data_IF_372614215602
#
_entry.id   IF_372614215602
#
_cell.length_a   1.000
_cell.length_b   1.000
_cell.length_c   1.000
_cell.angle_alpha   90.00
_cell.angle_beta   90.00
_cell.angle_gamma   90.00
#
_symmetry.space_group_name_H-M   'P 1'
#
loop_
_entity.id
_entity.type
_entity.pdbx_description
1 polymer ?
#
# COMPACT_ATOMS: atom_id res chain seq x y z
N UNK A 1 -3.30 34.68 13.13
CA UNK A 1 -3.30 34.28 11.98
C UNK A 1 -2.60 33.09 11.49
N UNK A 2 -3.43 32.37 10.70
CA UNK A 2 -2.89 30.96 10.19
C UNK A 2 -1.51 31.24 9.63
N UNK A 3 -0.23 31.21 9.62
CA UNK A 3 0.95 31.58 8.88
C UNK A 3 1.21 31.41 7.52
N UNK A 4 0.06 30.83 6.98
CA UNK A 4 -0.30 30.70 5.84
C UNK A 4 -1.46 30.12 5.38
N UNK A 5 -1.62 30.72 3.90
CA UNK A 5 -3.40 30.38 3.62
C UNK A 5 -3.12 29.62 2.36
N UNK A 6 -2.31 28.66 2.21
CA UNK A 6 -2.38 27.70 1.24
C UNK A 6 -3.14 26.66 1.95
N UNK A 7 -4.13 26.15 1.22
CA UNK A 7 -4.89 24.61 1.27
C UNK A 7 -3.89 23.52 1.34
N UNK A 8 -3.24 22.50 2.15
CA UNK A 8 -2.44 22.07 1.38
C UNK A 8 -3.31 20.45 1.24
N UNK A 9 -4.67 20.38 1.21
CA UNK A 9 -5.39 19.17 1.15
C UNK A 9 -5.91 19.49 -0.13
N UNK A 10 -5.94 20.44 -0.82
CA UNK A 10 -6.46 20.90 -2.34
C UNK A 10 -5.54 21.46 -3.23
N UNK A 11 -4.57 22.54 -2.73
CA UNK A 11 -4.27 22.84 -3.94
C UNK A 11 -2.65 22.53 -3.43
N UNK A 12 -2.26 21.23 -2.86
CA UNK A 12 -0.63 20.87 -2.85
C UNK A 12 -0.99 19.90 -3.16
N UNK A 13 0.63 18.89 -3.99
CA UNK A 13 0.68 17.76 -4.37
C UNK A 13 1.71 17.09 -3.50
N UNK A 14 1.87 16.02 -2.63
CA UNK A 14 2.88 15.52 -2.27
C UNK A 14 3.22 14.18 -2.49
N UNK A 15 4.11 13.36 -2.15
CA UNK A 15 4.94 12.07 -2.43
C UNK A 15 4.34 11.44 -1.50
N UNK A 16 3.34 10.48 -2.02
CA UNK A 16 2.27 9.80 -1.33
C UNK A 16 3.38 8.66 -0.55
N UNK A 17 4.14 8.30 -1.49
CA UNK A 17 5.19 7.00 -0.82
C UNK A 17 4.05 5.42 -0.80
N UNK A 18 4.48 4.70 0.33
CA UNK A 18 3.64 3.35 0.33
C UNK A 18 2.39 3.33 0.64
N UNK A 19 1.24 4.72 1.09
CA UNK A 19 0.41 4.83 0.82
C UNK A 19 -0.30 4.24 -0.05
N UNK A 20 0.52 4.39 -1.36
CA UNK A 20 0.22 4.30 -2.94
C UNK A 20 0.24 2.60 -3.27
N UNK A 21 0.86 2.13 -2.59
CA UNK A 21 0.78 0.44 -2.40
C UNK A 21 -0.45 -0.22 -3.15
N UNK A 22 -1.86 -0.22 -2.05
CA UNK A 22 -2.54 -0.83 -2.01
C UNK A 22 -3.38 -0.53 -3.66
N UNK A 23 -3.06 0.19 -4.88
CA UNK A 23 -3.28 -0.08 -6.23
C UNK A 23 -2.16 -1.09 -6.31
N UNK A 24 -1.08 -1.41 -6.65
CA UNK A 24 -0.58 -2.87 -6.81
C UNK A 24 -1.28 -4.24 -6.47
N UNK A 25 -1.43 -3.73 -5.35
CA UNK A 25 -1.94 -4.96 -4.62
C UNK A 25 -3.19 -5.16 -4.97
N UNK A 26 -4.42 -4.00 -5.39
CA UNK A 26 -5.55 -4.24 -5.64
C UNK A 26 -5.29 -4.86 -7.49
N UNK A 27 -4.71 -4.47 -8.15
CA UNK A 27 -4.38 -5.15 -8.98
C UNK A 27 -3.42 -6.67 -9.17
N UNK A 28 -3.08 -7.04 -8.06
CA UNK A 28 -2.68 -8.57 -7.84
C UNK A 28 -3.43 -9.13 -7.46
N UNK A 29 -4.84 -8.69 -6.48
CA UNK A 29 -5.80 -9.37 -6.43
C UNK A 29 -6.64 -9.65 -6.86
N UNK A 30 -6.86 -8.40 -8.39
CA UNK A 30 -8.04 -8.74 -8.90
C UNK A 30 -7.37 -9.63 -10.42
N UNK A 31 -5.72 -9.42 -10.69
CA UNK A 31 -5.10 -10.59 -11.40
C UNK A 31 -5.25 -11.99 -11.06
N UNK A 32 -6.10 -12.41 -10.09
CA UNK A 32 -6.41 -13.74 -9.33
C UNK A 32 -5.60 -14.49 -8.00
N UNK A 33 -4.79 -13.48 -8.03
CA UNK A 33 -4.01 -13.47 -6.41
C UNK A 33 -4.53 -13.56 -5.14
N UNK A 34 -4.23 -14.58 -4.16
CA UNK A 34 -5.01 -14.68 -3.21
C UNK A 34 -4.07 -13.88 -1.99
N UNK A 35 -4.35 -13.13 -0.97
CA UNK A 35 -3.60 -13.32 0.45
C UNK A 35 -2.86 -13.96 1.08
N UNK A 36 -2.94 -14.89 0.47
CA UNK A 36 -2.11 -16.24 1.00
C UNK A 36 -1.34 -16.34 0.32
N UNK A 37 -0.90 -16.21 -1.18
CA UNK A 37 0.17 -16.24 -2.00
C UNK A 37 1.31 -15.99 -1.60
N UNK A 38 2.78 -16.58 -1.60
CA UNK A 38 3.89 -16.56 -1.69
C UNK A 38 4.40 -15.81 -2.33
N UNK A 39 5.16 -14.69 -2.08
CA UNK A 39 5.81 -13.93 -2.99
C UNK A 39 7.44 -14.11 -2.45
N UNK A 40 8.42 -13.48 -3.56
CA UNK A 40 9.50 -13.74 -2.61
C UNK A 40 10.13 -12.07 -2.61
N UNK A 41 10.59 -11.82 -0.61
CA UNK A 41 11.05 -10.80 -0.48
C UNK A 41 12.11 -10.71 -0.81
N UNK A 42 12.68 -10.69 -2.02
CA UNK A 42 14.02 -10.34 -2.24
C UNK A 42 14.33 -9.22 -3.56
N UNK A 43 15.72 -9.24 -3.38
CA UNK A 43 16.54 -8.27 -4.67
C UNK A 43 15.61 -8.69 -6.23
N UNK A 44 15.06 -7.27 -6.62
CA UNK A 44 15.11 -7.66 -7.98
C UNK A 44 15.05 -6.42 -9.19
N UNK A 45 15.23 -6.55 -10.00
CA UNK A 45 15.97 -5.41 -10.87
C UNK A 45 14.67 -5.66 -12.21
N UNK A 46 14.12 -4.70 -12.84
CA UNK A 46 12.88 -4.27 -13.50
C UNK A 46 14.01 -3.74 -14.57
N UNK A 47 14.30 -3.96 -15.79
CA UNK A 47 14.26 -3.96 -17.04
C UNK A 47 13.22 -2.66 -17.65
N UNK A 48 14.18 -1.50 -18.17
CA UNK A 48 13.97 -0.32 -19.11
C UNK A 48 12.70 -0.39 -19.35
N UNK A 49 11.37 0.66 -18.99
CA UNK A 49 10.37 -0.08 -20.12
C UNK A 49 10.76 1.02 -21.46
N UNK A 50 10.31 -0.24 -22.64
CA UNK A 50 10.71 0.05 -23.96
C UNK A 50 12.34 -0.22 -24.14
N UNK A 51 12.86 -1.03 -23.06
CA UNK A 51 14.30 -1.75 -23.49
C UNK A 51 15.36 -0.76 -23.79
N UNK A 52 15.21 0.99 -23.27
CA UNK A 52 16.29 1.99 -23.22
C UNK A 52 16.35 2.55 -22.17
N UNK A 53 17.07 3.04 -21.33
CA UNK A 53 17.24 3.51 -20.29
C UNK A 53 17.76 2.64 -18.99
N UNK A 54 17.51 3.46 -18.07
CA UNK A 54 18.16 2.78 -16.89
C UNK A 54 17.07 1.75 -16.25
N UNK A 55 17.67 0.20 -15.32
CA UNK A 55 17.39 -0.06 -14.71
C UNK A 55 16.66 0.33 -13.85
N UNK A 56 15.46 -0.42 -12.83
CA UNK A 56 14.95 -0.47 -11.76
C UNK A 56 15.10 -1.18 -10.57
N UNK A 57 16.01 -1.08 -9.66
CA UNK A 57 16.54 -1.72 -8.71
C UNK A 57 15.92 -1.28 -6.87
N UNK A 58 14.56 -1.73 -6.76
CA UNK A 58 14.15 -1.10 -5.48
C UNK A 58 14.85 -1.77 -4.14
N UNK A 59 14.65 -1.08 -3.04
CA UNK A 59 15.07 -1.84 -1.52
C UNK A 59 13.74 -1.68 -0.81
N UNK A 60 14.02 -2.42 0.28
CA UNK A 60 13.39 -2.21 1.73
C UNK A 60 13.68 -1.23 2.41
N UNK A 61 13.05 -0.11 3.31
CA UNK A 61 13.72 0.05 4.10
C UNK A 61 14.13 0.16 5.52
N UNK A 62 14.04 -0.96 5.80
CA UNK A 62 14.96 -1.77 6.85
C UNK A 62 16.43 -2.99 6.10
N UNK A 63 16.23 -2.51 4.64
CA UNK A 63 17.84 -3.24 4.22
C UNK A 63 16.98 -4.71 3.87
N UNK A 64 17.75 -5.11 3.01
CA UNK A 64 17.87 -7.07 2.88
C UNK A 64 16.34 -7.28 2.18
N UNK A 65 16.00 -8.45 2.40
CA UNK A 65 14.98 -9.73 2.28
C UNK A 65 14.83 -10.38 3.30
N UNK A 66 13.47 -10.57 3.36
CA UNK A 66 12.98 -11.79 4.40
C UNK A 66 12.56 -12.91 3.39
N UNK A 67 12.90 -13.41 2.44
CA UNK A 67 12.63 -14.69 1.84
C UNK A 67 11.05 -14.41 1.06
N UNK A 68 10.82 -15.74 1.20
CA UNK A 68 9.14 -15.96 0.72
C UNK A 68 8.08 -15.44 2.30
N UNK A 69 6.91 -14.59 1.83
CA UNK A 69 6.27 -14.28 2.48
C UNK A 69 5.27 -13.94 1.85
N UNK A 70 4.02 -14.63 2.55
CA UNK A 70 2.41 -14.08 2.01
C UNK A 70 2.43 -12.45 1.18
N UNK A 71 1.80 -12.57 0.03
CA UNK A 71 1.00 -11.07 -0.17
C UNK A 71 0.53 -10.29 1.25
N UNK A 72 -0.66 -10.76 1.86
CA UNK A 72 -0.81 -10.17 3.20
C UNK A 72 0.39 -9.52 3.77
N UNK A 73 1.24 -10.42 4.48
CA UNK A 73 2.40 -9.76 5.23
C UNK A 73 3.20 -8.74 3.99
N UNK A 74 3.19 -8.82 2.62
CA UNK A 74 4.08 -8.08 1.98
C UNK A 74 3.59 -6.29 2.33
N UNK A 75 2.30 -6.67 1.97
CA UNK A 75 1.39 -5.27 2.45
C UNK A 75 1.32 -4.71 3.94
N UNK A 76 1.08 -5.36 4.78
CA UNK A 76 1.17 -5.31 6.28
C UNK A 76 2.63 -4.55 6.72
N UNK A 77 3.44 -5.86 6.39
CA UNK A 77 5.12 -4.84 6.55
C UNK A 77 5.15 -3.96 5.52
N UNK A 78 4.82 -3.49 4.24
CA UNK A 78 4.96 -2.25 3.52
C UNK A 78 6.63 -3.01 2.96
N UNK A 79 6.82 -3.96 2.45
CA UNK A 79 7.33 -4.31 1.91
C UNK A 79 7.76 -3.93 0.29
N UNK A 80 9.44 -3.51 0.14
CA UNK A 80 9.21 -2.49 -1.47
C UNK A 80 9.37 -3.60 -2.60
N UNK A 81 10.40 -4.80 -2.11
CA UNK A 81 10.49 -5.83 -2.66
C UNK A 81 9.35 -6.64 -3.52
N UNK A 82 8.78 -6.88 -2.13
CA UNK A 82 7.44 -7.03 -2.36
C UNK A 82 6.64 -6.79 -3.92
N UNK A 83 6.08 -5.28 -3.05
CA UNK A 83 5.83 -4.85 -4.39
C UNK A 83 6.15 -4.59 -5.68
N UNK A 84 7.30 -4.61 -5.84
CA UNK A 84 8.20 -4.88 -7.26
C UNK A 84 8.60 -5.98 -7.89
N UNK A 85 8.26 -7.34 -7.31
CA UNK A 85 7.95 -8.73 -7.52
C UNK A 85 6.58 -8.89 -7.59
N UNK A 86 5.45 -8.06 -7.46
CA UNK A 86 4.21 -8.23 -8.11
C UNK A 86 3.82 -7.27 -9.37
N UNK A 87 5.10 -6.34 -10.06
CA UNK A 87 4.69 -6.24 -11.28
C UNK A 87 5.59 -6.65 -12.04
N UNK A 88 6.42 -7.18 -11.54
CA UNK A 88 7.73 -8.47 -12.47
C UNK A 88 6.81 -9.61 -12.94
N UNK A 89 6.17 -10.00 -12.36
CA UNK A 89 5.17 -11.01 -12.67
C UNK A 89 3.98 -11.74 -12.13
N UNK A 90 3.42 -10.52 -11.03
CA UNK A 90 2.30 -11.31 -10.24
C UNK A 90 1.01 -10.55 -10.86
N UNK A 91 1.31 -9.83 -11.64
CA UNK A 91 0.05 -8.86 -12.16
C UNK A 91 -0.27 -9.23 -13.67
N UNK A 92 0.96 -9.17 -14.00
CA UNK A 92 0.79 -9.24 -15.80
C UNK A 92 1.76 -10.40 -15.96
N UNK A 93 2.23 -10.77 -17.28
CA UNK A 93 3.14 -11.23 -17.55
C UNK A 93 5.14 -10.63 -17.87
N UNK A 94 4.40 -9.30 -18.05
CA UNK A 94 6.00 -8.35 -17.58
C UNK A 94 5.32 -6.93 -17.04
N UNK A 95 6.61 -6.76 -16.31
CA UNK A 95 6.43 -5.77 -15.55
C UNK A 95 5.85 -4.06 -15.90
N UNK A 96 6.03 -4.14 -17.53
CA UNK A 96 5.16 -2.98 -18.01
C UNK A 96 3.85 -2.98 -17.97
N UNK A 97 3.64 -4.18 -18.52
CA UNK A 97 1.94 -4.70 -18.41
C UNK A 97 1.40 -4.87 -17.22
N UNK A 98 1.58 -4.80 -16.44
CA UNK A 98 1.22 -4.93 -15.00
C UNK A 98 1.32 -3.50 -14.43
N UNK A 99 2.43 -2.36 -14.61
CA UNK A 99 2.67 -0.99 -14.59
C UNK A 99 1.23 -0.15 -15.41
N UNK A 100 0.67 -1.13 -16.46
CA UNK A 100 0.13 -0.01 -17.05
C UNK A 100 -1.83 -0.75 -16.48
N UNK A 101 -1.80 -2.22 -15.79
CA UNK A 101 -2.95 -2.41 -14.79
C UNK A 101 -3.21 -0.90 -14.04
N UNK A 102 -1.87 -1.13 -13.04
CA UNK A 102 -2.10 -0.03 -12.09
C UNK A 102 -2.36 1.47 -12.40
N UNK A 103 -2.02 1.69 -13.93
CA UNK A 103 -1.64 3.67 -13.90
C UNK A 103 -4.05 3.25 -14.34
N UNK A 104 -4.52 2.09 -15.15
CA UNK A 104 -5.55 1.81 -15.24
C UNK A 104 -6.40 2.51 -14.15
N UNK A 105 -6.28 1.42 -13.03
CA UNK A 105 -7.09 1.85 -11.55
C UNK A 105 -6.60 3.46 -11.20
N UNK A 106 -5.42 3.93 -11.07
CA UNK A 106 -5.19 5.02 -10.57
C UNK A 106 -6.34 5.87 -11.35
N UNK A 107 -6.01 6.16 -12.56
CA UNK A 107 -6.98 6.87 -13.48
C UNK A 107 -8.30 7.05 -13.15
N UNK A 108 -8.75 5.54 -13.11
CA UNK A 108 -10.67 5.62 -13.08
C UNK A 108 -10.21 5.74 -11.72
N UNK A 109 -9.70 5.68 -10.95
CA UNK A 109 -9.57 6.15 -8.98
C UNK A 109 -9.53 7.63 -9.09
N UNK A 110 -9.44 8.20 -10.19
CA UNK A 110 -9.11 9.98 -10.23
C UNK A 110 -8.08 10.49 -9.43
N UNK A 111 -7.05 9.61 -8.86
CA UNK A 111 -5.67 10.10 -8.20
C UNK A 111 -4.86 10.57 -8.96
N UNK A 112 -5.12 10.63 -10.12
CA UNK A 112 -4.41 11.89 -11.11
C UNK A 112 -5.01 12.04 -12.43
N UNK A 113 -4.35 12.96 -12.69
CA UNK A 113 -4.95 13.18 -14.33
C UNK A 113 -4.25 12.47 -15.47
N UNK A 114 -2.77 12.01 -15.33
CA UNK A 114 -1.73 11.44 -15.65
C UNK A 114 -1.36 10.38 -15.10
N UNK A 115 -1.12 8.67 -15.62
CA UNK A 115 -0.31 8.08 -14.90
C UNK A 115 1.22 8.47 -15.15
N UNK A 116 2.11 8.82 -14.74
CA UNK A 116 4.06 8.53 -15.17
C UNK A 116 4.08 7.41 -15.44
N UNK A 117 4.52 6.83 -16.91
CA UNK A 117 4.67 5.67 -16.69
C UNK A 117 6.63 5.36 -16.34
N UNK A 118 6.74 5.06 -14.94
CA UNK A 118 7.99 4.55 -14.52
C UNK A 118 7.25 3.59 -13.34
N UNK A 119 8.64 2.74 -13.18
CA UNK A 119 8.53 1.69 -12.12
C UNK A 119 8.26 2.63 -10.64
N UNK A 120 9.10 3.32 -10.25
CA UNK A 120 8.84 4.27 -8.63
C UNK A 120 7.79 4.65 -8.32
N UNK A 121 6.65 4.66 -9.66
CA UNK A 121 5.16 5.16 -9.29
C UNK A 121 5.11 4.55 -8.31
N UNK A 122 4.94 3.09 -8.70
CA UNK A 122 4.22 1.77 -7.47
C UNK A 122 4.42 2.15 -6.24
N UNK A 123 5.51 2.66 -5.65
CA UNK A 123 6.34 3.31 -4.68
C UNK A 123 5.91 4.56 -4.08
N UNK A 124 5.17 5.14 -4.92
CA UNK A 124 4.53 6.88 -4.33
C UNK A 124 5.16 7.72 -4.89
N UNK A 125 6.47 7.89 -6.02
CA UNK A 125 7.24 8.62 -6.44
C UNK A 125 6.35 9.90 -6.99
N UNK A 126 5.23 9.92 -7.98
CA UNK A 126 4.34 10.67 -8.35
C UNK A 126 3.74 11.19 -7.61
N UNK A 127 4.02 12.41 -6.98
CA UNK A 127 2.59 13.48 -5.96
C UNK A 127 1.53 13.37 -6.58
N UNK A 128 0.94 13.26 -5.27
CA UNK A 128 -0.89 13.59 -5.05
C UNK A 128 -1.56 14.61 -4.40
N UNK A 129 -2.51 14.56 -4.73
CA UNK A 129 -3.12 15.62 -3.98
C UNK A 129 -3.90 14.77 -2.36
N UNK A 130 -3.88 15.29 -1.64
CA UNK A 130 -4.49 14.69 -0.41
C UNK A 130 -6.34 14.26 -0.33
N UNK A 131 -6.66 15.18 -1.35
CA UNK A 131 -8.06 14.91 -1.48
C UNK A 131 -8.52 13.78 -2.27
N UNK A 132 -7.74 13.68 -3.11
CA UNK A 132 -7.56 12.36 -4.07
C UNK A 132 -7.57 11.32 -3.57
N UNK A 133 -6.08 11.23 -3.02
CA UNK A 133 -6.30 10.01 -2.10
C UNK A 133 -7.02 9.86 -0.75
N UNK A 134 -7.72 10.79 -0.49
CA UNK A 134 -9.06 10.16 0.67
C UNK A 134 -9.83 9.26 -0.29
N UNK A 135 -10.52 10.29 -1.28
CA UNK A 135 -11.48 9.67 -1.90
C UNK A 135 -11.27 7.83 -2.79
N UNK A 136 -10.05 8.08 -3.21
CA UNK A 136 -9.63 6.30 -2.88
C UNK A 136 -9.49 5.74 -1.70
N UNK A 137 -9.29 5.61 -0.62
CA UNK A 137 -9.29 4.93 0.61
C UNK A 137 -10.47 4.79 1.02
N UNK A 138 -11.80 5.88 0.53
CA UNK A 138 -13.30 5.64 0.93
C UNK A 138 -13.45 4.76 -0.11
N UNK A 139 -13.35 4.41 -1.16
CA UNK A 139 -13.46 3.84 -2.00
C UNK A 139 -13.12 2.05 -2.03
N UNK A 140 -12.29 2.06 -1.45
CA UNK A 140 -11.62 1.06 -0.96
C UNK A 140 -12.02 0.20 0.16
N UNK A 141 -12.93 1.28 1.20
CA UNK A 141 -13.41 0.77 2.53
C UNK A 141 -14.97 0.46 1.43
N UNK A 142 -15.74 1.27 0.53
CA UNK A 142 -17.13 0.93 -0.36
C UNK A 142 -17.12 -0.40 -0.94
N UNK A 143 -15.99 -1.10 -1.18
CA UNK A 143 -15.72 -2.16 -2.30
C UNK A 143 -15.73 -1.64 -3.76
N UNK A 144 -15.00 -0.44 -4.26
CA UNK A 144 -14.77 0.08 -5.39
C UNK A 144 -15.95 1.63 -5.77
N UNK A 145 -16.70 1.78 -4.97
CA UNK A 145 -17.96 2.86 -5.02
C UNK A 145 -16.89 4.11 -4.45
N UNK A 146 -16.14 4.72 -5.50
CA UNK A 146 -15.71 6.00 -4.86
C UNK A 146 -16.68 7.25 -4.86
N UNK A 147 -16.65 8.12 -3.54
CA UNK A 147 -17.79 9.64 -3.58
C UNK A 147 -16.21 10.28 -4.50
N UNK A 148 -17.21 11.25 -4.67
CA UNK A 148 -16.65 12.57 -5.18
C UNK A 148 -16.24 13.96 -4.14
N UNK A 149 -15.57 13.78 -3.80
CA UNK A 149 -15.67 14.97 -2.23
C UNK A 149 -15.90 16.63 -2.48
N UNK A 150 -17.02 16.76 -1.94
CA UNK A 150 -17.62 17.96 -2.25
C UNK A 150 -17.64 19.34 -1.01
N UNK A 151 -17.66 19.97 -1.04
CA UNK A 151 -18.05 21.18 -0.04
C UNK A 151 -18.90 21.84 0.17
N UNK A 152 -20.05 22.20 -0.65
CA UNK A 152 -21.57 22.70 -0.58
C UNK A 152 -22.41 21.81 -0.77
N UNK A 153 -23.52 21.38 -0.12
CA UNK A 153 -24.47 21.10 0.09
C UNK A 153 -25.98 21.37 -0.51
N UNK A 154 -26.35 22.76 0.06
CA UNK A 154 -27.08 23.66 -0.36
C UNK A 154 -26.66 24.86 -0.55
N UNK A 155 -27.00 25.57 -1.62
CA UNK A 155 -27.18 27.03 -1.03
C UNK A 155 -28.56 27.93 -1.38
N UNK A 156 -29.11 28.68 -0.47
CA UNK A 156 -30.46 29.37 -0.42
C UNK A 156 -30.48 30.65 -0.50
N UNK A 157 -31.44 31.19 -0.97
CA UNK A 157 -31.68 32.92 -0.57
C UNK A 157 -33.21 33.12 -0.27
N UNK A 158 -33.07 33.40 1.05
CA UNK A 158 -35.03 33.27 1.83
C UNK A 158 -35.19 31.55 1.51
N UNK A 159 -36.15 31.44 1.13
CA UNK A 159 -36.80 30.07 0.91
C UNK A 159 -36.52 29.35 -0.50
N UNK A 160 -35.96 29.87 -1.64
CA UNK A 160 -35.32 29.63 -2.36
C UNK A 160 -34.35 28.79 -2.47
N UNK A 161 -34.07 27.52 -3.35
CA UNK A 161 -32.78 26.83 -3.42
C UNK A 161 -32.14 27.25 -4.71
N UNK A 162 -31.26 27.94 -4.74
CA UNK A 162 -30.32 28.18 -5.52
C UNK A 162 -29.37 27.49 -6.02
N UNK A 163 -28.50 26.42 -5.57
CA UNK A 163 -27.98 25.41 -5.75
C UNK A 163 -28.42 23.82 -4.79
N UNK A 164 -28.49 23.09 -5.13
CA UNK A 164 -28.22 21.87 -4.11
C UNK A 164 -27.44 20.70 -4.84
N UNK A 165 -26.87 20.32 -4.37
CA UNK A 165 -25.45 19.21 -4.49
C UNK A 165 -26.53 18.06 -4.95
N UNK A 166 -26.13 17.38 -5.77
CA UNK A 166 -27.16 16.40 -6.69
C UNK A 166 -26.56 14.98 -6.28
N UNK A 167 -27.76 14.37 -5.25
CA UNK A 167 -27.57 12.84 -5.36
C UNK A 167 -27.36 11.98 -6.28
N UNK A 168 -26.12 11.69 -6.84
CA UNK A 168 -25.71 10.95 -7.40
C UNK A 168 -25.10 9.67 -7.03
N UNK A 169 -25.75 8.45 -8.18
CA UNK A 169 -24.84 7.31 -7.45
C UNK A 169 -23.08 7.39 -7.61
N UNK A 170 -22.68 6.96 -6.72
CA UNK A 170 -21.39 6.73 -6.69
C UNK A 170 -20.68 6.21 -8.12
N UNK A 171 -19.00 6.70 -8.38
CA UNK A 171 -18.55 6.31 -9.39
C UNK A 171 -17.79 4.97 -8.84
N UNK A 172 -18.34 3.75 -9.64
CA UNK A 172 -17.30 2.74 -9.12
C UNK A 172 -15.99 2.63 -10.01
N UNK A 173 -14.61 2.20 -9.54
CA UNK A 173 -13.82 1.62 -10.32
C UNK A 173 -13.83 0.36 -10.23
N UNK A 174 -14.42 0.16 -11.82
CA UNK A 174 -14.43 -0.99 -12.39
C UNK A 174 -12.97 -1.62 -12.96
N UNK A 175 -11.88 -0.93 -12.68
CA UNK A 175 -10.79 -2.25 -13.12
C UNK A 175 -10.65 -2.99 -11.97
N UNK A 176 -11.07 -2.99 -11.21
CA UNK A 176 -11.11 -4.26 -10.22
C UNK A 176 -12.67 -4.83 -9.49
N UNK A 177 -12.73 -5.92 -9.66
CA UNK A 177 -13.63 -6.14 -8.61
C UNK A 177 -13.48 -5.90 -7.61
N UNK A 178 -15.01 -6.38 -6.49
CA UNK A 178 -15.54 -5.92 -5.31
C UNK A 178 -14.60 -7.23 -4.25
N UNK A 179 -14.69 -8.03 -4.82
CA UNK A 179 -13.78 -8.98 -4.39
C UNK A 179 -12.21 -9.09 -3.75
N UNK A 180 -11.47 -8.52 -5.04
CA UNK A 180 -10.52 -7.66 -4.52
C UNK A 180 -9.95 -6.64 -3.69
N UNK A 181 -11.29 -5.47 -3.71
CA UNK A 181 -11.39 -4.39 -2.79
C UNK A 181 -11.33 -5.09 -1.22
N UNK A 182 -12.69 -5.93 -1.47
CA UNK A 182 -12.66 -6.51 0.31
C UNK A 182 -11.48 -7.36 0.58
N UNK A 183 -10.83 -7.91 -0.28
CA UNK A 183 -9.27 -8.57 0.37
C UNK A 183 -8.48 -7.56 0.31
N UNK A 184 -8.45 -6.34 -0.43
CA UNK A 184 -7.35 -5.19 0.26
C UNK A 184 -7.95 -4.52 1.06
N UNK A 185 -9.46 -4.44 1.63
CA UNK A 185 -9.57 -3.79 2.98
C UNK A 185 -9.18 -4.51 3.76
N UNK A 186 -9.03 -5.96 4.27
CA UNK A 186 -8.77 -7.09 4.89
C UNK A 186 -7.48 -7.21 5.07
N UNK A 187 -6.53 -6.58 3.75
CA UNK A 187 -5.46 -6.43 4.05
C UNK A 187 -4.54 -5.31 4.89
N UNK A 188 -5.33 -4.22 4.81
CA UNK A 188 -5.26 -3.02 5.42
C UNK A 188 -5.66 -3.11 6.66
N UNK A 189 -6.50 -3.87 7.05
CA UNK A 189 -6.73 -3.92 8.34
C UNK A 189 -5.44 -4.49 9.11
N UNK A 190 -4.94 -5.32 8.21
CA UNK A 190 -3.84 -6.30 8.94
C UNK A 190 -2.58 -5.18 9.73
N UNK A 191 -2.51 -3.95 8.64
CA UNK A 191 -1.49 -2.88 8.65
C UNK A 191 -1.39 -2.24 10.38
N UNK A 192 -2.70 -1.83 10.90
CA UNK A 192 -2.85 -1.50 11.54
C UNK A 192 -3.46 -2.72 12.61
N UNK A 193 -3.23 -3.50 12.59
CA UNK A 193 -3.35 -4.87 13.60
C UNK A 193 -2.04 -5.00 14.16
N UNK A 194 -1.03 -5.35 13.61
CA UNK A 194 0.41 -6.17 13.38
C UNK A 194 0.98 -5.46 12.12
N UNK A 195 0.93 -4.96 11.49
CA UNK A 195 2.17 -3.98 10.41
C UNK A 195 2.60 -2.83 11.02
N UNK A 196 2.75 -2.05 9.94
CA UNK A 196 3.14 -0.36 9.85
C UNK A 196 2.89 0.35 10.54
N UNK A 197 1.06 0.09 10.88
CA UNK A 197 0.41 0.91 11.70
C UNK A 197 -0.03 0.39 13.31
N UNK A 198 0.70 -0.79 14.08
CA UNK A 198 0.35 -1.44 15.36
C UNK A 198 0.13 -0.54 15.99
N UNK A 199 0.34 0.31 16.43
CA UNK A 199 0.23 1.83 17.35
C UNK A 199 -1.47 1.49 17.38
N UNK A 200 -2.40 1.57 16.41
CA UNK A 200 -3.49 1.37 16.06
C UNK A 200 -4.06 -0.06 16.85
N UNK A 201 -3.45 -1.48 16.89
CA UNK A 201 -3.86 -2.66 17.47
C UNK A 201 -4.89 -2.37 17.98
N UNK A 202 -5.62 -1.74 19.65
CA UNK A 202 -6.75 -1.77 19.77
C UNK A 202 -7.72 -1.05 19.11
N UNK A 203 -7.47 -0.63 18.46
CA UNK A 203 -8.86 0.25 17.07
C UNK A 203 -8.74 -0.62 15.85
N UNK A 204 -8.02 -1.46 15.59
CA UNK A 204 -8.07 -2.41 14.48
C UNK A 204 -9.27 -3.41 14.48
N UNK A 205 -10.31 -3.39 15.14
CA UNK A 205 -11.77 -3.83 14.73
C UNK A 205 -12.61 -3.21 13.75
N UNK A 206 -11.74 -1.85 13.81
CA UNK A 206 -13.03 -0.41 13.50
C UNK A 206 -12.14 0.40 12.48
N UNK A 207 -10.93 -0.19 11.90
CA UNK A 207 -10.05 0.77 11.38
C UNK A 207 -9.43 -0.17 10.70
N UNK A 208 -9.08 0.54 8.85
CA UNK A 208 -7.58 -0.26 8.34
C UNK A 208 -7.15 0.72 7.80
N UNK A 209 -5.99 1.07 7.20
CA UNK A 209 -4.98 1.69 6.71
C UNK A 209 -3.90 1.43 6.13
N UNK A 210 -3.42 2.38 5.85
CA UNK A 210 -1.56 2.66 5.40
C UNK A 210 -0.95 3.32 5.85
N UNK A 211 0.31 2.73 5.99
CA UNK A 211 1.31 4.20 6.26
C UNK A 211 2.15 4.46 5.14
N UNK A 212 2.30 5.90 4.94
CA UNK A 212 3.44 5.98 3.83
C UNK A 212 4.48 6.94 3.94
N UNK A 213 5.81 7.11 3.69
CA UNK A 213 7.35 7.49 3.87
C UNK A 213 7.47 7.68 2.25
N UNK A 214 8.04 8.84 2.27
CA UNK A 214 8.78 9.13 0.97
C UNK A 214 10.14 8.25 1.18
N UNK A 215 10.79 8.89 0.04
CA UNK A 215 12.47 8.88 0.09
C UNK A 215 12.65 10.36 0.71
N UNK A 216 14.29 9.71 2.13
CA UNK A 216 14.73 10.97 2.75
C UNK A 216 13.99 11.41 3.92
N UNK A 217 12.57 10.56 3.61
CA UNK A 217 11.95 10.68 5.26
C UNK A 217 11.27 12.34 5.00
N UNK A 218 11.33 12.79 3.65
CA UNK A 218 10.50 14.04 3.52
C UNK A 218 8.89 14.61 4.09
N UNK A 219 8.23 13.09 3.67
CA UNK A 219 7.00 13.17 3.76
C UNK A 219 6.68 11.85 4.99
N UNK A 220 5.54 12.29 5.56
CA UNK A 220 5.20 11.42 6.49
C UNK A 220 3.71 11.44 6.23
N UNK A 221 2.94 9.95 5.97
CA UNK A 221 1.47 9.58 5.80
C UNK A 221 0.96 8.13 6.50
N UNK A 222 -0.66 8.88 6.69
CA UNK A 222 -1.33 8.08 7.29
C UNK A 222 -2.80 8.18 6.09
N UNK A 223 -2.66 7.12 5.63
CA UNK A 223 -4.49 7.22 4.78
C UNK A 223 -5.55 5.92 5.78
N UNK A 224 -6.30 5.80 6.59
CA UNK A 224 -7.14 5.01 7.08
C UNK A 224 -8.61 5.49 7.00
N UNK A 225 -9.40 4.74 6.93
CA UNK A 225 -11.09 4.70 7.45
C UNK A 225 -11.42 4.11 8.32
N UNK A 226 -12.81 4.42 8.49
CA UNK A 226 -13.81 3.10 9.83
C UNK A 226 -14.82 3.13 8.16
N UNK A 227 -16.37 2.27 8.51
CA UNK A 227 -17.33 2.32 8.19
C UNK A 227 -17.77 3.67 7.45
N UNK A 228 -17.60 4.91 7.99
CA UNK A 228 -18.52 6.27 8.28
C UNK A 228 -17.15 7.46 7.61
N UNK A 229 -15.92 7.22 7.66
CA UNK A 229 -14.85 8.29 7.41
C UNK A 229 -14.12 7.61 6.76
N UNK A 230 -13.38 8.29 6.36
CA UNK A 230 -12.01 8.36 5.50
C UNK A 230 -10.64 9.62 6.23
N UNK A 231 -9.91 9.06 6.49
CA UNK A 231 -8.96 10.56 7.27
C UNK A 231 -7.44 10.30 6.56
N UNK A 232 -7.30 11.32 5.82
CA UNK A 232 -5.73 11.64 5.52
C UNK A 232 -5.01 12.36 5.99
N UNK A 233 -3.58 11.78 7.31
CA UNK A 233 -2.70 12.58 7.67
C UNK A 233 -1.45 12.86 6.75
N UNK A 234 -0.59 13.97 7.00
CA UNK A 234 0.26 14.35 6.52
C UNK A 234 1.29 15.36 7.27
N UNK A 235 2.37 14.67 7.34
CA UNK A 235 3.49 16.68 8.12
C UNK A 235 4.08 15.99 6.65
N UNK A 236 4.64 17.18 6.69
CA UNK A 236 5.86 17.84 5.45
C UNK A 236 6.36 19.06 5.91
N UNK A 237 7.24 19.50 4.87
CA UNK A 237 7.82 20.53 4.94
C UNK A 237 7.47 21.08 3.24
N UNK A 238 6.75 22.60 3.45
CA UNK A 238 6.32 22.91 2.20
C UNK A 238 7.72 23.34 1.23
N UNK A 239 8.44 22.72 1.59
CA UNK A 239 9.66 23.46 0.41
C UNK A 239 10.05 24.24 -0.13
N UNK A 240 9.52 25.63 -0.06
CA UNK A 240 9.16 26.57 -0.79
C UNK A 240 10.65 27.26 -1.41
N UNK A 241 11.70 26.84 -0.90
CA UNK A 241 13.18 27.19 -0.74
C UNK A 241 13.89 26.55 -1.79
N UNK A 242 12.73 25.44 -2.40
CA UNK A 242 13.58 24.29 -3.64
C UNK A 242 14.28 23.44 -2.76
N UNK A 243 14.39 23.01 -1.25
CA UNK A 243 15.52 22.87 -0.70
C UNK A 243 14.30 21.05 -0.16
N UNK A 244 14.35 20.19 -0.43
CA UNK A 244 13.69 19.26 0.18
C UNK A 244 13.51 19.20 1.80
N UNK A 245 13.71 19.34 2.78
CA UNK A 245 13.77 19.51 3.95
C UNK A 245 13.63 17.76 4.51
N UNK A 246 14.37 17.35 5.20
CA UNK A 246 13.74 15.50 5.69
C UNK A 246 13.19 15.96 7.53
N UNK A 247 12.06 15.05 7.16
CA UNK A 247 11.90 15.12 8.73
C UNK A 247 12.54 14.81 9.88
N UNK A 248 13.63 14.05 9.79
CA UNK A 248 14.86 13.66 10.18
C UNK A 248 14.83 12.04 10.52
N UNK A 249 15.79 11.44 10.69
CA UNK A 249 16.30 10.10 10.60
C UNK A 249 14.76 9.72 11.73
N UNK A 250 14.45 8.39 10.87
CA UNK A 250 13.16 7.33 12.19
C UNK A 250 11.81 8.50 11.59
N UNK A 251 11.62 9.38 11.33
CA UNK A 251 10.28 10.16 11.09
C UNK A 251 9.08 9.98 10.26
N UNK A 252 8.79 8.66 10.24
CA UNK A 252 8.05 7.74 9.78
C UNK A 252 6.50 8.07 9.85
N UNK A 253 5.60 7.43 8.64
CA UNK A 253 4.14 7.83 8.45
C UNK A 253 3.47 7.26 9.92
N UNK A 254 4.38 6.12 10.32
CA UNK A 254 4.07 5.28 12.07
C UNK A 254 3.92 6.19 13.09
N UNK A 255 5.37 6.78 13.54
CA UNK A 255 5.59 7.53 14.08
C UNK A 255 5.07 9.05 14.41
N UNK A 256 5.08 9.52 13.28
CA UNK A 256 4.47 10.78 13.12
C UNK A 256 2.97 10.88 12.64
N UNK A 257 2.59 10.23 11.97
CA UNK A 257 1.30 10.60 11.02
C UNK A 257 0.22 9.68 11.76
N UNK A 258 0.47 8.42 12.01
CA UNK A 258 -0.27 7.50 12.77
C UNK A 258 -0.94 8.54 14.34
N UNK A 259 -0.65 8.98 15.07
CA UNK A 259 -0.73 9.40 15.93
C UNK A 259 -2.17 10.58 15.98
N UNK A 260 -1.31 11.70 14.86
CA UNK A 260 -2.27 12.50 14.43
C UNK A 260 -3.97 11.79 13.87
N UNK A 261 -3.38 10.68 13.26
CA UNK A 261 -4.54 10.59 12.91
C UNK A 261 -5.78 9.71 14.06
N UNK A 262 -4.86 9.18 15.13
CA UNK A 262 -5.57 8.63 16.36
C UNK A 262 -6.29 9.38 17.06
N UNK A 263 -6.02 10.47 16.99
CA UNK A 263 -6.22 12.09 17.43
C UNK A 263 -7.42 12.32 17.01
N UNK A 264 -7.50 12.39 15.56
CA UNK A 264 -8.78 12.87 14.84
C UNK A 264 -9.85 11.71 14.71
N UNK A 265 -9.44 10.35 14.90
CA UNK A 265 -10.82 8.93 14.72
C UNK A 265 -10.76 9.38 15.93
N UNK A 266 -10.54 9.13 17.30
CA UNK A 266 -11.26 9.59 18.58
C UNK A 266 -11.99 10.99 18.61
N UNK A 267 -11.84 11.75 18.28
CA UNK A 267 -12.74 12.98 18.27
C UNK A 267 -13.62 12.81 17.60
N UNK A 268 -13.85 12.72 16.33
CA UNK A 268 -14.59 11.62 15.04
C UNK A 268 -16.03 11.19 16.37
N UNK A 269 -15.62 9.74 17.05
CA UNK A 269 -16.18 9.19 17.41
C UNK A 269 -16.50 9.76 18.80
N UNK A 270 -16.00 10.41 19.90
CA UNK A 270 -16.60 11.54 21.02
C UNK A 270 -17.20 12.77 20.13
N UNK A 271 -17.61 12.79 19.07
CA UNK A 271 -18.29 13.68 18.74
C UNK A 271 -19.71 12.74 17.12
N UNK A 272 -19.91 11.84 17.81
CA UNK A 272 -21.26 10.85 17.49
C UNK A 272 -21.07 10.20 16.31
N UNK A 273 -19.85 10.10 15.34
CA UNK A 273 -19.49 9.31 14.52
C UNK A 273 -19.40 7.84 15.12
N UNK A 274 -20.56 7.06 15.02
CA UNK A 274 -20.77 5.59 14.76
C UNK A 274 -19.57 4.87 14.90
N UNK A 275 -19.22 4.15 15.91
CA UNK A 275 -17.98 3.05 16.09
C UNK A 275 -18.27 1.72 15.91
N UNK A 276 -18.40 1.29 14.57
CA UNK A 276 -18.70 0.18 14.30
C UNK A 276 -17.75 -0.49 14.14
N UNK A 277 -17.49 -2.00 14.09
CA UNK A 277 -16.38 -2.74 13.67
C UNK A 277 -16.51 -3.10 12.00
N UNK A 278 -15.41 -2.85 10.85
CA UNK A 278 -15.07 -2.58 9.50
C UNK A 278 -16.62 -3.75 9.31
N UNK A 279 -16.94 -3.44 7.92
CA UNK A 279 -18.13 -4.21 7.44
C UNK A 279 -17.11 -5.20 6.51
N UNK A 280 -17.95 -6.64 7.07
CA UNK A 280 -17.63 -7.72 6.20
C UNK A 280 -17.92 -7.46 4.31
N UNK A 281 -17.75 -8.42 4.07
CA UNK A 281 -17.71 -8.18 2.12
C UNK A 281 -19.51 -8.32 2.18
N UNK A 282 -19.61 -7.12 0.88
CA UNK A 282 -21.10 -6.98 0.57
C UNK A 282 -21.33 -8.12 -0.13
N UNK A 283 -23.16 -8.39 -0.38
CA UNK A 283 -23.64 -9.70 -0.18
C UNK A 283 -23.29 -9.89 -1.85
N UNK A 284 -22.80 -9.19 -2.64
CA UNK A 284 -22.09 -9.53 -3.41
C UNK A 284 -21.14 -10.62 -3.72
N UNK A 285 -20.12 -9.48 -3.15
CA UNK A 285 -18.59 -10.18 -2.99
C UNK A 285 -18.46 -11.73 -1.85
N UNK A 286 -19.55 -11.77 -1.37
CA UNK A 286 -19.70 -12.58 -0.14
C UNK A 286 -20.23 -14.32 -0.94
N UNK A 287 -20.93 -14.21 -1.76
CA UNK A 287 -21.21 -14.76 -2.51
C UNK A 287 -20.17 -16.03 -3.50
N UNK A 288 -18.93 -14.90 -3.64
CA UNK A 288 -17.53 -15.31 -4.41
C UNK A 288 -16.25 -15.30 -3.41
N UNK A 289 -16.60 -15.45 -2.15
CA UNK A 289 -15.46 -15.98 -1.07
C UNK A 289 -15.99 -16.85 -0.24
N UNK A 290 -15.20 -17.51 -0.11
CA UNK A 290 -14.95 -18.87 0.83
C UNK A 290 -13.52 -18.35 1.98
N UNK A 291 -14.19 -18.47 3.13
CA UNK A 291 -13.04 -18.21 4.36
C UNK A 291 -12.34 -19.54 4.67
N UNK A 292 -11.30 -19.69 5.34
CA UNK A 292 -10.60 -20.53 5.55
C UNK A 292 -9.23 -20.10 6.60
N UNK A 293 -9.34 -20.70 7.94
CA UNK A 293 -8.08 -20.79 8.75
C UNK A 293 -6.91 -20.81 7.75
N UNK A 294 -5.26 -20.03 8.34
CA UNK A 294 -4.53 -20.36 7.72
C UNK A 294 -3.24 -20.20 8.61
N UNK A 295 -2.19 -20.56 8.46
CA UNK A 295 -0.91 -19.83 9.29
C UNK A 295 -0.50 -19.02 8.41
N UNK A 296 -0.29 -17.58 9.22
CA UNK A 296 -0.10 -16.42 8.11
C UNK A 296 1.22 -15.98 8.12
N UNK A 297 2.44 -16.63 8.33
CA UNK A 297 3.78 -16.58 7.99
C UNK A 297 3.80 -17.57 6.83
N UNK A 298 3.38 -18.55 6.75
CA UNK A 298 3.29 -20.00 5.75
C UNK A 298 3.00 -19.82 4.70
N UNK A 299 1.35 -19.22 4.77
CA UNK A 299 0.03 -19.37 3.71
C UNK A 299 -0.32 -20.81 4.04
N UNK A 300 0.03 -21.58 4.91
CA UNK A 300 -0.74 -22.89 4.75
C UNK A 300 -2.19 -23.06 5.39
N UNK A 301 -3.02 -23.22 4.49
CA UNK A 301 -4.58 -23.57 5.60
C UNK A 301 -4.20 -24.73 6.55
N UNK A 302 -4.90 -24.44 7.47
CA UNK A 302 -4.98 -25.62 9.05
C UNK A 302 -6.40 -25.62 9.30
N UNK A 303 -6.43 -26.22 9.94
CA UNK A 303 -7.55 -27.53 10.39
C UNK A 303 -8.56 -26.42 11.26
N UNK A 304 -7.90 -25.67 12.25
CA UNK A 304 -8.88 -24.99 13.02
C UNK A 304 -6.84 -23.56 14.14
N UNK A 305 -8.03 -22.73 14.80
CA UNK A 305 -7.06 -21.61 15.65
C UNK A 305 -6.01 -21.00 14.45
N UNK A 306 -6.14 -20.81 13.18
CA UNK A 306 -5.70 -19.84 12.52
C UNK A 306 -6.10 -18.95 12.13
N UNK A 307 -5.65 -17.56 11.71
CA UNK A 307 -5.82 -16.81 10.97
C UNK A 307 -7.23 -16.79 9.99
N UNK A 308 -8.52 -16.67 10.04
CA UNK A 308 -9.21 -16.53 9.11
C UNK A 308 -9.20 -15.41 7.64
N UNK A 309 -9.12 -16.38 6.53
CA UNK A 309 -8.14 -15.47 5.54
C UNK A 309 -9.40 -15.70 4.82
N UNK A 310 -9.87 -14.76 3.44
CA UNK A 310 -10.90 -14.57 2.89
C UNK A 310 -10.48 -14.74 1.31
N UNK A 311 -11.04 -15.68 0.87
CA UNK A 311 -10.19 -16.45 -0.29
C UNK A 311 -11.67 -16.04 -1.66
N UNK A 312 -10.76 -15.62 -2.39
CA UNK A 312 -11.99 -15.45 -3.72
C UNK A 312 -11.89 -17.12 -4.30
N UNK A 313 -13.56 -17.51 -4.58
CA UNK A 313 -13.49 -18.60 -5.27
C UNK A 313 -13.53 -18.26 -7.15
N UNK A 314 -13.12 -19.64 -7.76
CA UNK A 314 -12.81 -19.81 -8.86
C UNK A 314 -14.30 -19.70 -9.64
N UNK A 315 -14.63 -20.03 -10.59
CA UNK A 315 -15.50 -20.05 -11.74
C UNK A 315 -16.27 -21.25 -11.09
N UNK A 316 -16.09 -22.70 -11.05
CA UNK A 316 -16.32 -23.60 -10.51
C UNK A 316 -17.02 -23.74 -9.02
N UNK A 317 -16.86 -23.05 -8.23
CA UNK A 317 -17.36 -22.84 -6.60
C UNK A 317 -16.03 -23.26 -5.94
N UNK A 318 -14.90 -23.48 -6.52
CA UNK A 318 -13.70 -24.45 -5.68
C UNK A 318 -12.82 -22.95 -5.34
N UNK A 319 -12.05 -23.15 -4.08
CA UNK A 319 -11.00 -22.50 -3.50
C UNK A 319 -9.82 -22.41 -5.06
N UNK A 320 -9.68 -21.21 -5.27
CA UNK A 320 -8.25 -21.08 -5.71
C UNK A 320 -7.09 -21.23 -5.28
N UNK A 321 -6.54 -22.07 -5.50
CA UNK A 321 -5.28 -22.39 -4.79
C UNK A 321 -4.05 -21.16 -5.34
N UNK A 322 -3.49 -20.43 -5.19
CA UNK A 322 -2.29 -19.80 -5.58
C UNK A 322 -1.50 -19.74 -4.79
N UNK A 323 -1.22 -20.29 -3.20
CA UNK A 323 -0.21 -20.13 -2.69
C UNK A 323 1.22 -20.64 -3.51
N UNK A 324 1.56 -21.06 -3.99
CA UNK A 324 3.02 -21.54 -4.53
C UNK A 324 2.90 -21.11 -6.21
N UNK A 325 1.74 -20.09 -6.88
CA UNK A 325 1.85 -19.32 -8.02
C UNK A 325 3.17 -18.44 -8.54
N UNK A 326 3.41 -18.16 -7.58
CA UNK A 326 4.69 -17.09 -7.84
C UNK A 326 5.96 -17.76 -6.97
N UNK A 327 5.80 -18.42 -6.22
CA UNK A 327 6.80 -19.05 -5.26
C UNK A 327 7.07 -20.46 -5.27
N UNK A 328 7.53 -21.52 -6.26
CA UNK A 328 7.17 -23.35 -6.83
C UNK A 328 7.28 -23.42 -4.85
N UNK A 329 6.67 -24.56 -4.97
CA UNK A 329 7.20 -25.14 -3.72
C UNK A 329 8.50 -25.83 -3.34
N UNK A 330 9.08 -25.82 -4.37
CA UNK A 330 10.38 -27.18 -4.70
C UNK A 330 11.37 -25.77 -4.21
N UNK A 331 11.13 -24.78 -4.31
CA UNK A 331 12.53 -23.14 -4.30
C UNK A 331 12.13 -23.03 -2.44
N UNK A 332 11.21 -23.08 -1.98
CA UNK A 332 10.80 -23.54 -0.69
C UNK A 332 11.24 -24.36 0.34
N UNK A 333 11.62 -25.82 -0.54
CA UNK A 333 12.18 -26.87 0.25
C UNK A 333 13.71 -26.10 0.46
N UNK A 334 13.85 -26.20 -1.12
CA UNK A 334 15.50 -25.72 -0.91
C UNK A 334 16.15 -24.14 -0.24
N UNK A 335 15.21 -23.84 0.55
CA UNK A 335 15.66 -22.78 1.00
C UNK A 335 15.83 -23.18 2.81
N UNK A 336 15.15 -24.10 2.64
CA UNK A 336 15.54 -24.88 4.11
C UNK A 336 17.01 -24.91 4.82
N UNK A 337 16.92 -24.62 5.89
CA UNK A 337 18.91 -24.46 6.24
C UNK A 337 18.94 -26.26 6.65
N UNK A 338 18.13 -27.09 6.66
CA UNK A 338 17.74 -28.44 6.13
C UNK A 338 18.08 -29.35 4.93
N UNK A 339 17.99 -28.66 4.10
CA UNK A 339 18.46 -29.42 2.71
C UNK A 339 19.92 -29.26 2.26
N UNK A 340 20.75 -28.80 3.23
CA UNK A 340 21.98 -29.65 2.84
C UNK A 340 22.70 -30.70 3.27
N UNK A 341 22.05 -31.57 4.46
CA UNK A 341 21.83 -32.46 5.02
C UNK A 341 22.13 -34.16 4.59
N UNK A 342 21.45 -33.92 3.35
CA UNK A 342 21.05 -35.48 2.54
C UNK A 342 21.60 -35.83 1.31
N UNK A 343 23.06 -35.62 1.79
CA UNK A 343 24.09 -35.69 0.68
C UNK A 343 25.55 -36.88 1.23
N UNK A 344 25.11 -38.15 1.13
CA UNK A 344 26.17 -38.95 1.83
C UNK A 344 26.84 -38.76 2.42
N UNK A 345 26.89 -39.43 3.36
CA UNK A 345 28.08 -40.16 4.55
C UNK A 345 27.87 -41.79 4.75
N UNK A 346 28.65 -42.33 4.52
CA UNK A 346 28.96 -43.71 5.15
C UNK A 346 29.43 -43.72 6.58
N UNK A 347 29.07 -44.43 6.70
CA UNK A 347 29.18 -45.86 8.02
C UNK A 347 30.13 -45.22 8.61
N UNK A 348 29.78 -45.18 10.03
CA UNK A 348 30.71 -44.60 10.89
C UNK A 348 29.54 -44.36 12.64
N UNK A 349 29.77 -45.94 13.30
CA UNK A 349 29.10 -45.63 14.71
C UNK A 349 29.35 -45.03 15.69
N UNK A 350 29.12 -44.39 16.26
CA UNK A 350 29.12 -43.38 17.71
C UNK A 350 27.94 -43.65 18.84
N UNK A 351 27.56 -44.22 19.74
CA UNK A 351 26.48 -43.85 20.44
C UNK A 351 26.52 -42.93 21.79
N UNK A 352 26.01 -41.76 21.98
CA UNK A 352 26.29 -41.25 23.26
C UNK A 352 25.35 -39.75 23.04
N UNK A 353 24.40 -39.75 23.89
CA UNK A 353 23.91 -38.79 24.87
C UNK A 353 22.88 -37.15 23.90
N UNK A 354 21.79 -37.47 24.34
CA UNK A 354 20.80 -35.94 24.41
C UNK A 354 21.29 -35.60 25.50
N UNK A 355 21.15 -34.03 25.63
CA UNK A 355 20.02 -34.11 26.21
C UNK A 355 19.11 -32.51 25.62
N UNK A 356 18.07 -33.01 26.36
CA UNK A 356 16.57 -32.22 25.77
C UNK A 356 16.96 -30.50 25.90
N UNK A 357 17.35 -30.15 24.93
CA UNK A 357 17.07 -28.74 24.30
C UNK A 357 15.53 -28.52 24.17
N UNK A 358 15.24 -27.69 24.76
CA UNK A 358 13.13 -26.77 24.57
C UNK A 358 13.92 -26.47 22.83
N UNK A 359 12.71 -26.35 22.25
CA UNK A 359 12.35 -25.11 20.59
C UNK A 359 12.75 -23.82 20.99
N UNK A 360 14.27 -23.87 20.54
CA UNK A 360 14.43 -22.15 20.12
C UNK A 360 13.18 -21.14 19.79
N UNK A 361 12.90 -20.22 21.19
CA UNK A 361 12.33 -18.75 20.86
C UNK A 361 13.11 -18.10 20.00
N UNK A 362 12.53 -17.12 19.01
CA UNK A 362 12.66 -16.27 19.33
C UNK A 362 14.77 -15.87 18.19
N UNK A 363 14.50 -16.10 17.24
CA UNK A 363 15.78 -14.92 16.16
C UNK A 363 15.26 -14.17 15.60
N UNK A 364 13.91 -14.45 15.24
CA UNK A 364 14.05 -12.69 14.09
C UNK A 364 12.37 -12.49 14.66
N UNK A 365 12.58 -11.74 15.71
CA UNK A 365 11.42 -10.79 16.31
C UNK A 365 12.19 -8.99 16.18
N UNK A 366 12.02 -8.41 15.22
CA UNK A 366 12.67 -7.30 14.94
C UNK A 366 12.04 -6.07 15.46
N UNK A 367 10.91 -6.30 16.73
CA UNK A 367 10.25 -5.46 17.70
C UNK A 367 10.04 -5.85 18.92
N UNK A 368 10.92 -6.85 19.18
CA UNK A 368 10.85 -7.31 21.22
C UNK A 368 11.72 -6.45 21.74
N UNK A 369 12.77 -5.80 21.52
CA UNK A 369 13.60 -5.59 22.19
C UNK A 369 13.89 -3.78 21.93
N UNK A 370 13.42 -2.97 22.30
CA UNK A 370 13.42 -1.63 22.44
C UNK A 370 13.02 -1.04 23.75
N UNK A 371 13.16 -1.79 24.87
CA UNK A 371 13.38 -1.34 25.78
C UNK A 371 14.64 -1.60 26.65
N UNK A 372 16.16 -1.15 26.63
CA UNK A 372 17.01 -0.85 28.04
C UNK A 372 18.12 -2.30 27.55
N UNK A 373 18.90 -0.97 26.94
CA UNK A 373 20.50 -1.48 27.15
C UNK A 373 21.23 0.01 26.74
N UNK A 374 22.48 0.10 27.62
CA UNK A 374 23.11 1.37 27.98
C UNK A 374 23.89 1.59 27.07
N UNK A 375 24.71 3.16 26.72
CA UNK A 375 25.11 3.64 25.76
C UNK A 375 26.41 2.78 25.36
N UNK A 376 27.21 2.74 24.37
CA UNK A 376 28.58 2.64 23.34
C UNK A 376 29.55 3.31 23.95
N UNK A 377 30.05 2.79 24.04
CA UNK A 377 32.01 4.07 23.77
C UNK A 377 32.58 4.19 22.82
N UNK A 378 33.43 5.76 23.17
CA UNK A 378 33.24 6.76 21.97
C UNK A 378 34.67 6.10 21.18
N UNK A 379 35.24 5.45 20.15
CA UNK A 379 36.01 5.29 19.07
C UNK A 379 35.88 6.05 17.54
N UNK A 380 37.02 7.13 17.50
CA UNK A 380 38.10 6.80 16.30
C UNK A 380 36.97 7.28 14.97
N UNK A 381 37.22 8.97 14.84
CA UNK A 381 37.18 9.62 13.20
C UNK A 381 38.05 8.71 12.24
N UNK A 382 37.46 8.32 11.07
CA UNK A 382 38.07 8.35 9.91
C UNK A 382 36.98 8.77 8.62
N UNK A 383 38.18 9.06 7.77
CA UNK A 383 37.68 10.46 6.68
C UNK A 383 36.22 10.11 5.76
N UNK A 384 36.04 11.12 5.36
CA UNK A 384 34.74 11.21 4.46
C UNK A 384 35.12 11.26 3.12
N UNK A 385 34.87 10.75 2.63
CA UNK A 385 34.64 10.58 0.73
C UNK A 385 33.79 11.59 0.05
N UNK A 386 34.64 12.70 -0.74
CA UNK A 386 33.50 13.62 -1.33
C UNK A 386 32.33 13.12 -1.95
N UNK A 387 30.91 14.23 -1.90
CA UNK A 387 30.26 13.57 -2.91
C UNK A 387 30.43 13.81 -4.16
N UNK A 388 29.20 12.98 -4.95
CA UNK A 388 30.06 13.07 -6.82
C UNK A 388 28.58 14.22 -6.90
N UNK A 389 28.41 15.41 -7.84
CA UNK A 389 27.32 15.84 -8.30
C UNK A 389 25.93 15.37 -8.53
N UNK A 390 24.62 15.61 -8.01
CA UNK A 390 23.33 15.46 -8.35
C UNK A 390 23.14 15.45 -10.02
N UNK A 391 22.04 14.26 -10.62
CA UNK A 391 21.58 14.82 -11.99
C UNK A 391 20.23 16.07 -12.24
N UNK A 392 20.67 17.04 -12.30
CA UNK A 392 19.55 17.67 -13.02
C UNK A 392 17.95 17.45 -13.31
N UNK A 393 17.29 17.89 -13.19
CA UNK A 393 15.85 17.84 -13.26
C UNK A 393 15.22 18.66 -14.20
N UNK A 394 14.92 18.44 -15.67
CA UNK A 394 14.68 19.83 -16.08
C UNK A 394 12.91 19.34 -16.47
N UNK A 395 12.27 20.32 -15.62
CA UNK A 395 11.00 20.32 -16.47
C UNK A 395 10.35 21.61 -17.13
N UNK A 396 10.08 21.41 -17.99
CA UNK A 396 9.42 22.40 -19.04
C UNK A 396 9.58 22.08 -20.46
N UNK A 397 8.65 21.51 -21.23
CA UNK A 397 8.35 22.10 -22.81
C UNK A 397 9.28 20.10 -23.48
N UNK A 398 9.13 19.29 -23.22
CA UNK A 398 8.85 18.39 -24.72
C UNK A 398 7.73 17.55 -24.86
N UNK A 399 7.27 18.24 -26.55
CA UNK A 399 6.48 17.01 -26.83
C UNK A 399 6.71 15.75 -26.78
N UNK A 400 5.44 14.55 -26.09
CA UNK A 400 5.99 13.32 -26.79
C UNK A 400 6.26 12.90 -28.14
N UNK A 401 7.17 12.05 -28.31
CA UNK A 401 7.57 12.12 -29.66
C UNK A 401 6.91 10.43 -30.18
N UNK A 402 5.54 9.99 -29.37
CA UNK A 402 4.71 8.96 -29.97
C UNK A 402 3.42 9.66 -30.43
N UNK A 403 3.02 9.27 -31.56
CA UNK A 403 1.96 9.61 -32.05
C UNK A 403 0.11 9.05 -31.61
N UNK A 404 -0.40 9.63 -32.15
CA UNK A 404 -1.75 9.82 -31.69
C UNK A 404 -2.49 8.75 -31.73
N UNK A 405 -2.34 7.55 -30.82
CA UNK A 405 -3.59 6.43 -30.36
C UNK A 405 -5.22 7.00 -29.92
N UNK A 406 -5.54 6.86 -30.97
CA UNK A 406 -7.42 6.67 -30.72
C UNK A 406 -7.55 7.35 -29.14
N UNK A 407 -8.62 7.99 -28.96
CA UNK A 407 -9.40 8.77 -27.65
C UNK A 407 -9.85 7.79 -27.52
N UNK A 408 -9.98 7.08 -26.66
CA UNK A 408 -11.04 6.42 -25.78
C UNK A 408 -11.23 7.68 -24.54
N UNK A 409 -12.34 7.87 -24.75
CA UNK A 409 -13.13 9.05 -24.09
C UNK A 409 -13.23 8.60 -22.44
N UNK A 410 -12.57 9.20 -21.94
CA UNK A 410 -11.79 8.72 -20.09
C UNK A 410 -13.02 9.75 -19.98
N UNK A 411 -12.94 9.46 -18.44
CA UNK A 411 -13.98 10.17 -17.75
C UNK A 411 -13.15 11.42 -17.45
N UNK A 412 -14.01 12.80 -17.94
CA UNK A 412 -12.85 14.10 -17.07
C UNK A 412 -12.55 14.16 -16.02
N UNK A 413 -11.22 14.87 -15.54
CA UNK A 413 -11.32 15.02 -13.79
C UNK A 413 -12.04 15.51 -13.51
N UNK A 414 -12.86 15.60 -12.41
CA UNK A 414 -13.47 15.96 -11.49
C UNK A 414 -12.87 16.89 -10.44
N UNK A 415 -12.83 18.71 -10.92
CA UNK A 415 -12.05 19.43 -9.48
C UNK A 415 -13.48 19.49 -8.76
N UNK A 416 -13.07 18.77 -7.01
CA UNK A 416 -13.40 18.85 -6.26
C UNK A 416 -14.11 20.75 -5.75
N UNK A 417 -12.82 21.58 -6.50
CA UNK A 417 -13.59 22.96 -5.80
C UNK A 417 -13.60 24.12 -7.08
N UNK A 418 -13.93 23.04 -8.23
CA UNK A 418 -15.21 23.65 -9.55
C UNK A 418 -16.26 23.40 -9.42
N UNK A 419 -17.27 24.04 -9.15
CA UNK A 419 -19.31 23.62 -9.31
C UNK A 419 -19.64 23.41 -10.51
N UNK A 420 -19.01 23.97 -11.43
CA UNK A 420 -19.76 23.94 -12.69
C UNK A 420 -19.28 22.64 -13.75
N UNK A 421 -18.59 21.66 -13.09
CA UNK A 421 -17.52 21.00 -13.83
C UNK A 421 -18.63 19.95 -14.60
N UNK A 422 -20.18 19.73 -15.05
CA UNK A 422 -21.11 19.27 -15.55
C UNK A 422 -21.60 20.12 -17.01
N UNK A 423 -21.26 21.11 -16.83
CA UNK A 423 -21.31 21.95 -18.08
C UNK A 423 -21.11 22.06 -18.77
N UNK A 424 -21.28 20.99 -20.37
CA UNK A 424 -20.53 20.39 -21.57
C UNK A 424 -19.90 22.09 -22.57
N UNK A 425 -20.03 23.17 -22.16
CA UNK A 425 -20.88 24.30 -22.77
C UNK A 425 -18.98 25.20 -22.43
N UNK A 426 -18.34 24.67 -21.59
CA UNK A 426 -16.85 25.26 -21.14
C UNK A 426 -15.85 24.35 -21.49
#
# INVERSE_FOLDING_TARGET
DPLSQLNRVTQSVRQPGSTLKPLTYLAALNAGLQPNTLVMDARVTLPPIGGVGDSWSPKNYEGGGSGPTTLRRGLEHSKNLVTAQLLRGGIAEKAPASLQKVCDIALEAQLYAECERYYPFVLGAQPVRMIDLAAFYAAIANEGERPSPYGLESVTQGDKVLYQHADRPLARIGSADRVAFYQLKSLLQGVTQRGTAAALARFSPYVAGKTGTSEDENDAWFSGFTNEITIVAWIGYDNADGKRRTLGRGQTGGHLSVPIFSQVLQAAWANGVPKTPLDGPSPEAKRLIADAPIDLRSGQRIAGGGFMEHFRLSVDGRLADTRFKLVPQEQIYAMRPDSEQDGDALDGENPGRMPDEAPDADRYDPFGALFGRPEPPPYARRAQPVPAPEPYWPGARSRSPFGDDEYIRRPRRRDPDYPFGDEPTY
#
